data_IF_573749022530
#
_entry.id   IF_573749022530
#
_cell.length_a   1.000
_cell.length_b   1.000
_cell.length_c   1.000
_cell.angle_alpha   90.00
_cell.angle_beta   90.00
_cell.angle_gamma   90.00
#
_symmetry.space_group_name_H-M   'P 1'
#
loop_
_entity.id
_entity.type
_entity.pdbx_description
1 polymer ?
#
# COMPACT_ATOMS: atom_id res chain seq x y z
N UNK A 1 5.70 -0.40 -21.81
CA UNK A 1 5.92 0.50 -20.79
C UNK A 1 6.22 0.08 -19.73
N UNK A 2 7.32 -0.03 -18.68
CA UNK A 2 8.06 -0.18 -17.53
C UNK A 2 8.82 0.63 -17.11
N UNK A 3 8.78 1.31 -16.96
CA UNK A 3 9.58 2.64 -16.39
C UNK A 3 9.35 2.57 -15.18
N UNK A 4 10.22 2.81 -13.73
CA UNK A 4 10.24 3.25 -12.59
C UNK A 4 9.84 4.58 -12.24
N UNK A 5 8.80 4.53 -11.89
CA UNK A 5 8.39 6.40 -11.88
C UNK A 5 8.06 6.60 -10.06
N UNK A 6 8.50 5.43 -9.03
CA UNK A 6 8.62 5.75 -7.81
C UNK A 6 8.76 6.77 -7.04
N UNK A 7 9.87 7.77 -8.24
CA UNK A 7 9.86 9.36 -7.69
C UNK A 7 9.83 10.13 -7.90
N UNK A 8 8.08 10.08 -8.61
CA UNK A 8 7.85 10.85 -8.83
C UNK A 8 6.71 12.06 -7.80
N UNK A 9 7.14 13.21 -7.84
CA UNK A 9 5.66 13.72 -7.16
C UNK A 9 4.90 14.09 -7.62
N UNK A 10 3.74 12.69 -7.32
CA UNK A 10 2.25 13.07 -8.08
C UNK A 10 1.56 13.76 -6.67
N UNK A 11 1.35 14.49 -5.79
CA UNK A 11 1.10 15.25 -4.87
C UNK A 11 -0.22 16.05 -5.09
N UNK A 12 0.48 16.71 -6.40
CA UNK A 12 -0.79 18.05 -7.09
C UNK A 12 -1.12 17.52 -7.98
N UNK A 13 -1.69 16.07 -8.09
CA UNK A 13 -1.98 15.64 -9.67
C UNK A 13 -3.58 15.20 -9.12
N UNK A 14 -4.54 15.64 -9.71
CA UNK A 14 -5.72 16.14 -9.63
C UNK A 14 -6.68 14.62 -9.90
N UNK A 15 -5.74 14.31 -11.77
CA UNK A 15 -6.71 13.25 -12.12
C UNK A 15 -5.41 12.16 -12.84
N UNK A 16 -5.66 11.21 -12.41
CA UNK A 16 -4.99 10.25 -12.37
C UNK A 16 -5.85 8.89 -13.74
N UNK A 17 -7.23 9.29 -14.43
CA UNK A 17 -7.60 8.63 -14.88
C UNK A 17 -6.44 8.29 -16.24
N UNK A 18 -7.07 6.70 -16.65
CA UNK A 18 -6.16 6.03 -17.61
C UNK A 18 -5.15 6.06 -17.74
N UNK A 19 -3.86 6.85 -16.66
CA UNK A 19 -2.42 6.76 -16.59
C UNK A 19 -1.86 6.09 -17.05
N UNK A 20 -2.23 4.67 -16.77
CA UNK A 20 -1.51 3.27 -16.99
C UNK A 20 -2.79 2.07 -17.84
N UNK A 21 -3.26 3.10 -18.53
CA UNK A 21 -4.41 1.94 -19.68
C UNK A 21 -3.32 1.48 -20.48
N UNK A 22 -3.83 0.07 -20.42
CA UNK A 22 -3.29 -1.00 -21.54
C UNK A 22 -1.08 -0.58 -21.35
N UNK A 23 -1.28 -0.15 -20.59
CA UNK A 23 0.32 -0.62 -19.94
C UNK A 23 0.74 -2.08 -19.94
N UNK A 24 0.35 -2.84 -20.57
CA UNK A 24 0.47 -4.55 -20.50
C UNK A 24 1.70 -5.44 -19.82
N UNK A 25 2.74 -4.32 -19.53
CA UNK A 25 4.29 -4.78 -19.08
C UNK A 25 4.19 -4.05 -17.75
N UNK A 26 3.52 -3.27 -17.49
CA UNK A 26 3.66 -2.47 -16.11
C UNK A 26 3.64 -3.03 -14.74
N UNK A 27 4.67 -3.14 -14.05
CA UNK A 27 4.71 -3.80 -12.87
C UNK A 27 5.76 -3.35 -11.93
N UNK A 28 5.81 -2.18 -11.97
CA UNK A 28 6.57 -1.32 -11.10
C UNK A 28 5.96 -0.77 -9.60
N UNK A 29 6.71 -0.57 -8.50
CA UNK A 29 6.27 -0.18 -7.08
C UNK A 29 6.05 1.25 -7.74
N UNK A 30 4.72 1.38 -6.60
CA UNK A 30 4.28 2.90 -6.75
C UNK A 30 3.42 3.16 -5.04
N UNK A 31 4.24 2.35 -4.39
CA UNK A 31 3.69 2.67 -2.88
C UNK A 31 3.60 3.70 -2.22
N UNK A 32 4.96 4.72 -2.88
CA UNK A 32 5.25 5.89 -2.17
C UNK A 32 4.70 6.89 -2.87
N UNK A 33 4.12 6.44 -3.82
CA UNK A 33 2.92 7.64 -4.05
C UNK A 33 2.03 8.51 -3.25
N UNK A 34 2.62 9.70 -3.32
CA UNK A 34 1.02 10.57 -2.52
C UNK A 34 -0.10 11.21 -3.41
N UNK A 35 -1.14 10.53 -3.38
CA UNK A 35 -2.57 10.53 -3.96
C UNK A 35 -3.30 11.30 -2.97
N UNK A 36 -3.05 11.80 -2.01
CA UNK A 36 -3.99 12.81 -1.35
C UNK A 36 -4.61 13.74 -2.09
N UNK A 37 -3.96 14.41 -3.29
CA UNK A 37 -4.58 15.85 -4.16
C UNK A 37 -5.38 14.70 -5.83
N UNK A 38 -5.67 13.60 -5.57
CA UNK A 38 -6.18 12.84 -6.71
C UNK A 38 -7.56 12.65 -6.69
N UNK A 39 -8.31 13.48 -7.30
CA UNK A 39 -9.93 12.91 -7.17
C UNK A 39 -10.52 12.47 -8.39
N UNK A 40 -9.87 11.72 -9.29
CA UNK A 40 -10.05 10.76 -10.80
C UNK A 40 -9.19 9.52 -10.75
N UNK A 41 -9.71 8.75 -10.46
CA UNK A 41 -8.93 7.15 -11.11
C UNK A 41 -9.58 6.25 -11.56
N UNK A 42 -10.44 6.94 -13.00
CA UNK A 42 -10.80 5.70 -13.51
C UNK A 42 -10.48 5.17 -14.63
N UNK A 43 -10.06 3.47 -14.58
CA UNK A 43 -9.40 3.71 -15.61
C UNK A 43 -7.82 3.28 -15.42
N UNK A 44 -7.73 3.89 -14.44
CA UNK A 44 -6.02 4.14 -14.53
C UNK A 44 -5.09 2.90 -14.71
N UNK A 45 -5.07 1.53 -14.27
CA UNK A 45 -4.76 0.56 -14.92
C UNK A 45 -5.89 -0.57 -15.37
N UNK A 46 -6.24 -0.13 -15.99
CA UNK A 46 -7.21 -0.51 -17.38
C UNK A 46 -6.33 -1.77 -18.22
N UNK A 47 -6.74 -3.05 -18.07
CA UNK A 47 -5.70 -4.01 -18.99
C UNK A 47 -4.40 -3.40 -18.68
N UNK A 48 -3.90 -2.83 -18.09
CA UNK A 48 -2.39 -3.56 -17.24
C UNK A 48 -2.60 -4.95 -16.88
N UNK A 49 -1.99 -5.62 -18.09
CA UNK A 49 -1.86 -7.32 -17.37
C UNK A 49 -0.91 -7.90 -16.52
N UNK A 50 0.40 -7.04 -16.39
CA UNK A 50 1.29 -7.39 -15.57
C UNK A 50 1.17 -6.84 -14.22
N UNK A 51 0.21 -5.85 -14.15
CA UNK A 51 0.64 -5.18 -12.42
C UNK A 51 -0.40 -5.83 -11.15
N UNK A 52 0.91 -6.27 -10.49
CA UNK A 52 0.36 -6.55 -9.21
C UNK A 52 1.10 -6.01 -8.03
N UNK A 53 0.65 -4.96 -7.85
CA UNK A 53 1.57 -3.87 -6.99
C UNK A 53 1.24 -3.77 -5.48
N UNK A 54 1.68 -3.58 -4.74
CA UNK A 54 0.70 -3.22 -3.40
C UNK A 54 0.29 -1.26 -3.58
N UNK A 55 -1.31 -1.10 -3.61
CA UNK A 55 -1.32 0.74 -3.48
C UNK A 55 -1.85 0.68 -2.57
N UNK A 56 -2.30 -0.23 -1.54
CA UNK A 56 -2.93 -0.04 -0.23
C UNK A 56 -3.01 0.73 0.70
N UNK A 57 -1.97 1.48 0.52
CA UNK A 57 -1.14 2.33 1.32
C UNK A 57 -1.80 3.95 1.18
N UNK A 58 -2.22 3.88 -0.04
CA UNK A 58 -2.56 5.16 -0.98
C UNK A 58 -3.85 5.98 -0.20
N UNK A 59 -3.75 7.01 0.24
CA UNK A 59 -4.90 7.32 0.70
C UNK A 59 -5.90 8.29 -0.50
N UNK A 60 -6.92 7.53 -0.46
CA UNK A 60 -7.84 8.07 -1.84
C UNK A 60 -9.04 8.42 -0.88
N UNK A 61 -9.24 9.00 -0.05
CA UNK A 61 -9.96 10.12 1.00
C UNK A 61 -11.31 10.69 -0.25
N UNK A 62 -10.20 11.48 -0.96
CA UNK A 62 -10.45 12.53 -1.81
C UNK A 62 -11.18 11.83 -3.54
N UNK A 63 -10.66 10.84 -3.56
CA UNK A 63 -11.41 10.04 -5.03
C UNK A 63 -12.77 10.14 -5.04
N UNK A 64 -13.57 10.49 -5.85
CA UNK A 64 -15.02 10.17 -6.14
C UNK A 64 -14.80 9.18 -7.53
N UNK A 65 -14.35 8.96 -8.72
CA UNK A 65 -14.02 8.23 -9.23
C UNK A 65 -12.96 7.37 -9.78
N UNK A 66 -13.37 5.83 -9.42
CA UNK A 66 -12.93 4.66 -9.84
C UNK A 66 -13.29 3.49 -10.61
N UNK A 67 -13.79 3.69 -11.57
CA UNK A 67 -14.54 2.92 -12.73
C UNK A 67 -13.52 2.19 -13.59
N UNK A 68 -13.35 0.89 -13.65
CA UNK A 68 -12.75 -0.05 -14.12
C UNK A 68 -11.17 0.18 -13.67
N UNK A 69 -10.88 0.48 -12.35
CA UNK A 69 -9.52 1.07 -12.11
C UNK A 69 -8.67 -0.37 -12.06
N UNK A 70 -9.04 -0.99 -11.85
CA UNK A 70 -8.13 -2.58 -12.10
C UNK A 70 -8.95 -3.82 -13.09
N UNK A 71 -9.51 -3.67 -14.03
CA UNK A 71 -9.72 -4.42 -15.11
C UNK A 71 -8.96 -4.96 -15.38
N UNK A 72 -8.64 -6.37 -15.68
CA UNK A 72 -7.85 -7.12 -16.63
C UNK A 72 -6.40 -6.67 -15.45
N UNK A 73 -6.36 -6.17 -14.75
CA UNK A 73 -4.98 -6.69 -13.79
C UNK A 73 -4.32 -8.21 -13.44
N UNK A 74 -3.54 -8.91 -13.22
CA UNK A 74 -3.04 -9.53 -12.85
C UNK A 74 -2.87 -9.25 -10.87
N UNK A 75 -3.54 -8.46 -10.33
CA UNK A 75 -3.65 -8.68 -9.15
C UNK A 75 -3.70 -9.92 -8.65
N UNK A 76 -3.07 -10.50 -7.25
CA UNK A 76 -2.95 -11.60 -6.89
C UNK A 76 -4.31 -11.45 -5.81
N UNK A 77 -4.64 -12.95 -4.94
CA UNK A 77 -5.40 -12.48 -3.85
C UNK A 77 -5.35 -11.58 -2.63
N UNK A 78 -4.27 -12.23 -2.76
CA UNK A 78 -3.24 -10.95 -1.50
C UNK A 78 -3.40 -10.03 -1.56
N UNK A 79 -2.95 -9.13 -2.98
CA UNK A 79 -3.06 -7.43 -3.26
C UNK A 79 -4.49 -7.01 -3.45
N UNK A 80 -5.68 -7.74 -4.11
CA UNK A 80 -6.93 -7.97 -4.18
C UNK A 80 -7.61 -7.71 -2.51
N UNK A 81 -7.31 -8.54 -1.49
CA UNK A 81 -7.58 -8.32 -0.25
C UNK A 81 -7.18 -6.86 0.93
N UNK A 82 -6.11 -6.90 0.29
CA UNK A 82 -4.94 -5.67 1.03
C UNK A 82 -5.76 -4.59 0.79
N UNK A 83 -5.79 -4.24 -0.78
CA UNK A 83 -6.68 -3.33 -1.72
C UNK A 83 -7.63 -3.47 -0.98
N UNK A 84 -8.41 -3.85 -0.93
CA UNK A 84 -10.20 -3.77 -0.61
C UNK A 84 -10.54 -3.55 0.87
N UNK A 85 -9.29 -3.96 1.44
CA UNK A 85 -9.72 -3.58 2.64
C UNK A 85 -9.10 -2.10 3.21
N UNK A 86 -8.48 -1.60 2.30
CA UNK A 86 -8.24 -0.30 2.28
C UNK A 86 -9.36 0.85 1.94
N UNK A 87 -9.53 0.28 0.53
CA UNK A 87 -10.08 1.12 -0.21
C UNK A 87 -12.11 1.23 -0.67
N UNK A 88 -12.23 0.12 0.35
CA UNK A 88 -13.42 -0.26 0.40
C UNK A 88 -15.00 0.49 1.20
N UNK A 89 -13.75 1.31 1.95
CA UNK A 89 -14.94 2.37 2.70
C UNK A 89 -14.93 3.76 2.23
N UNK A 90 -14.29 3.67 0.77
CA UNK A 90 -14.76 5.31 0.04
C UNK A 90 -15.96 4.25 -0.87
N UNK A 91 -16.74 5.01 -0.68
CA UNK A 91 -18.06 5.14 -2.16
C UNK A 91 -18.11 5.09 -3.22
N UNK A 92 -16.81 5.62 -3.71
CA UNK A 92 -16.44 5.23 -5.17
C UNK A 92 -15.86 4.18 -5.68
N UNK A 93 -15.33 3.31 -4.44
CA UNK A 93 -14.99 1.78 -4.87
C UNK A 93 -16.00 1.18 -5.41
N UNK A 94 -15.05 0.52 -6.68
CA UNK A 94 -16.89 -0.14 -7.70
C UNK A 94 -16.37 -1.49 -7.49
N UNK A 95 -15.63 -2.65 -6.26
CA UNK A 95 -15.02 -3.84 -6.12
C UNK A 95 -15.48 -4.52 -5.43
N UNK A 96 -16.21 -5.44 -5.18
CA UNK A 96 -16.35 -6.22 -3.99
C UNK A 96 -15.47 -7.86 -4.12
N UNK A 97 -14.32 -7.34 -3.11
CA UNK A 97 -13.10 -8.46 -3.35
C UNK A 97 -12.83 -8.81 -1.91
N UNK A 98 -14.13 -9.13 -1.40
CA UNK A 98 -14.00 -9.83 -0.12
C UNK A 98 -14.43 -11.31 -0.04
N UNK A 99 -14.66 -12.01 -0.67
CA UNK A 99 -13.89 -12.99 -1.43
C UNK A 99 -12.35 -13.28 -1.29
N UNK A 100 -11.72 -12.99 -2.04
CA UNK A 100 -10.37 -12.61 -1.82
C UNK A 100 -9.89 -13.08 -0.33
N UNK A 101 -10.79 -12.20 0.46
CA UNK A 101 -10.00 -12.02 2.10
C UNK A 101 -9.93 -12.80 2.35
N UNK A 102 -11.63 -14.08 2.66
CA UNK A 102 -11.95 -14.91 2.82
C UNK A 102 -11.16 -16.28 2.74
N UNK A 103 -10.44 -16.37 1.30
CA UNK A 103 -9.56 -17.17 0.26
C UNK A 103 -8.30 -17.26 1.67
N UNK A 104 -7.87 -15.87 2.01
CA UNK A 104 -6.38 -15.67 2.29
C UNK A 104 -6.66 -16.27 4.09
N UNK A 105 -8.09 -16.13 4.59
CA UNK A 105 -8.02 -16.68 5.82
C UNK A 105 -8.50 -17.92 6.35
N UNK A 106 -8.95 -18.73 4.88
CA UNK A 106 -8.43 -20.21 5.30
C UNK A 106 -6.99 -20.71 5.07
N UNK A 107 -5.85 -20.04 3.87
CA UNK A 107 -4.92 -20.42 3.79
C UNK A 107 -4.40 -19.55 4.91
N UNK A 108 -3.74 -20.41 5.95
CA UNK A 108 -2.67 -19.97 6.89
C UNK A 108 -2.22 -18.33 6.68
N UNK A 109 -2.57 -16.88 7.09
CA UNK A 109 -2.11 -15.91 7.20
C UNK A 109 -0.75 -16.20 6.98
N UNK A 110 -0.21 -16.34 5.38
CA UNK A 110 0.53 -16.30 4.99
C UNK A 110 2.08 -14.87 5.61
N UNK A 111 2.80 -15.53 6.71
CA UNK A 111 2.95 -14.91 7.69
C UNK A 111 4.66 -14.49 6.59
N UNK A 112 5.04 -12.80 6.78
CA UNK A 112 6.08 -12.07 6.02
C UNK A 112 7.25 -13.40 5.97
N UNK A 113 7.60 -13.45 4.64
CA UNK A 113 9.09 -14.49 4.37
C UNK A 113 10.33 -13.98 5.76
N UNK A 114 10.15 -12.64 5.73
CA UNK A 114 11.27 -12.47 6.30
C UNK A 114 11.24 -10.93 7.12
N UNK A 115 11.65 -11.12 8.09
CA UNK A 115 11.53 -9.73 9.40
C UNK A 115 12.15 -8.69 8.33
N UNK A 116 11.30 -7.67 8.36
CA UNK A 116 11.63 -6.47 7.59
C UNK A 116 11.37 -5.57 8.53
N UNK A 117 11.73 -3.51 8.37
CA UNK A 117 11.44 -2.74 8.64
C UNK A 117 11.65 -1.59 7.86
N UNK A 118 10.17 -1.21 6.90
CA UNK A 118 10.43 -0.55 5.77
C UNK A 118 10.54 1.19 6.48
N UNK A 119 10.62 1.93 5.56
CA UNK A 119 11.01 3.36 5.47
C UNK A 119 9.71 3.59 5.82
N UNK A 120 9.69 5.12 6.85
CA UNK A 120 8.45 5.57 7.53
C UNK A 120 7.94 6.39 6.31
N UNK A 121 6.76 6.58 5.87
CA UNK A 121 6.21 7.05 5.49
C UNK A 121 4.89 8.12 6.29
N UNK A 122 4.90 9.15 5.50
CA UNK A 122 6.08 10.32 4.90
C UNK A 122 6.90 10.38 5.35
N UNK A 123 8.22 10.63 4.32
CA UNK A 123 9.39 10.89 4.66
C UNK A 123 9.84 11.81 3.73
N UNK A 124 10.65 13.10 3.99
CA UNK A 124 10.11 13.85 5.30
C UNK A 124 8.72 14.09 5.89
N UNK A 125 8.43 13.99 6.90
CA UNK A 125 7.06 13.84 7.57
C UNK A 125 6.62 15.41 8.42
N UNK A 126 5.89 15.90 8.46
CA UNK A 126 5.38 17.07 8.96
C UNK A 126 5.01 17.18 10.20
N UNK A 127 3.49 16.23 11.16
CA UNK A 127 3.03 15.92 12.09
C UNK A 127 2.81 14.86 12.20
N UNK A 128 3.15 13.29 11.51
CA UNK A 128 3.12 12.13 11.77
C UNK A 128 3.96 11.51 10.98
N UNK A 129 4.18 10.16 10.68
CA UNK A 129 4.44 9.42 9.83
C UNK A 129 4.03 7.65 10.38
N UNK A 130 4.29 6.96 9.66
CA UNK A 130 3.76 5.87 9.76
C UNK A 130 4.93 4.81 9.31
N UNK A 131 5.38 3.71 10.58
CA UNK A 131 6.53 3.21 10.00
C UNK A 131 5.95 1.28 10.16
N UNK A 132 6.10 0.79 9.32
CA UNK A 132 5.85 -0.44 8.90
C UNK A 132 6.95 -1.86 8.87
N UNK A 133 6.39 -2.25 9.58
CA UNK A 133 7.86 -3.61 9.78
C UNK A 133 6.94 -4.70 9.49
N UNK A 134 7.63 -6.25 9.34
CA UNK A 134 7.20 -7.42 9.39
C UNK A 134 7.75 -8.60 10.09
N UNK A 135 6.78 -9.03 10.43
CA UNK A 135 7.11 -10.14 11.18
C UNK A 135 6.67 -12.00 10.87
N UNK A 136 7.97 -12.92 10.11
CA UNK A 136 7.81 -13.80 10.18
C UNK A 136 6.87 -15.24 10.82
N UNK A 137 7.77 -15.05 11.93
CA UNK A 137 7.10 -15.64 13.47
C UNK A 137 6.98 -14.62 14.20
N UNK A 138 6.05 -14.83 15.64
CA UNK A 138 6.09 -14.22 16.84
C UNK A 138 7.62 -14.01 17.62
N UNK A 139 7.62 -12.57 17.40
CA UNK A 139 8.97 -12.28 17.91
C UNK A 139 9.05 -11.26 19.00
N UNK A 140 9.84 -10.96 19.83
CA UNK A 140 10.30 -10.01 20.16
C UNK A 140 10.42 -8.73 19.70
N UNK A 141 10.01 -7.45 19.65
CA UNK A 141 10.06 -6.42 18.91
C UNK A 141 10.44 -5.11 19.65
N UNK A 142 11.63 -4.86 19.39
CA UNK A 142 12.37 -3.10 20.10
C UNK A 142 12.53 -2.38 19.14
N UNK A 143 11.76 -1.36 18.63
CA UNK A 143 11.53 -0.01 17.89
C UNK A 143 11.45 1.24 18.71
N UNK A 144 12.86 1.93 18.76
CA UNK A 144 13.13 3.05 19.59
C UNK A 144 13.66 4.06 18.18
N UNK A 145 12.95 5.72 18.71
CA UNK A 145 13.76 6.68 18.03
C UNK A 145 14.73 7.19 18.82
N UNK A 146 15.62 7.76 17.99
CA UNK A 146 16.58 8.19 18.75
C UNK A 146 17.23 9.66 17.50
N UNK A 147 17.50 10.29 17.90
CA UNK A 147 17.98 11.82 17.59
C UNK A 147 19.47 11.69 17.17
N UNK A 148 19.69 13.06 15.93
CA UNK A 148 21.07 12.62 15.54
C UNK A 148 22.57 12.51 16.54
N UNK A 149 22.00 13.12 17.48
CA UNK A 149 23.13 12.68 18.93
C UNK A 149 23.39 11.36 19.45
N UNK A 150 22.43 10.02 19.23
CA UNK A 150 21.82 9.00 19.76
C UNK A 150 21.34 8.96 21.04
N UNK A 151 20.57 10.44 21.96
CA UNK A 151 19.66 10.14 22.42
C UNK A 151 17.88 10.02 21.92
N UNK A 152 17.66 8.43 23.10
CA UNK A 152 16.28 7.98 23.24
C UNK A 152 15.52 9.48 22.90
N UNK A 153 14.48 9.28 21.98
CA UNK A 153 13.27 10.47 21.70
C UNK A 153 11.92 9.32 22.03
N UNK A 154 11.86 8.49 21.86
CA UNK A 154 10.46 7.89 22.21
C UNK A 154 11.35 6.36 21.69
N UNK A 155 10.32 5.05 22.64
CA UNK A 155 10.00 3.87 22.66
C UNK A 155 8.91 3.55 21.41
N UNK A 156 8.83 3.24 20.64
CA UNK A 156 7.40 3.10 20.25
C UNK A 156 7.17 1.49 20.10
N UNK A 157 7.57 0.43 20.34
CA UNK A 157 7.56 -1.25 20.47
C UNK A 157 8.85 -1.62 21.33
N UNK A 158 7.66 -2.04 22.61
CA UNK A 158 8.92 -2.63 23.23
C UNK A 158 8.24 -3.93 24.02
N UNK A 159 7.82 -5.12 23.01
CA UNK A 159 7.19 -6.37 23.60
C UNK A 159 7.17 -7.43 22.37
N UNK A 160 6.59 -8.55 23.34
CA UNK A 160 6.49 -9.87 22.03
C UNK A 160 5.19 -9.38 21.34
N UNK A 161 5.56 -9.37 20.00
CA UNK A 161 4.62 -9.34 18.54
C UNK A 161 4.10 -10.39 17.90
N UNK A 162 2.77 -11.19 17.77
CA UNK A 162 2.53 -11.97 16.92
C UNK A 162 3.11 -11.89 15.52
N UNK A 163 3.16 -13.03 14.67
CA UNK A 163 3.74 -12.87 13.20
C UNK A 163 2.80 -12.03 12.69
N UNK A 164 2.95 -11.66 11.42
CA UNK A 164 2.15 -10.48 10.38
C UNK A 164 2.79 -9.05 10.16
N UNK A 165 2.09 -7.90 9.22
CA UNK A 165 2.26 -6.95 8.60
C UNK A 165 1.69 -6.20 9.89
N UNK A 166 2.95 -5.54 10.35
CA UNK A 166 2.37 -4.18 11.67
C UNK A 166 2.73 -2.91 10.90
N UNK A 167 2.12 -1.91 11.54
CA UNK A 167 2.35 -0.43 11.44
C UNK A 167 1.64 0.49 12.51
N UNK A 168 3.11 1.51 12.94
CA UNK A 168 2.38 2.09 14.12
C UNK A 168 2.89 3.97 13.77
#
# INVERSE_FOLDING_TARGET
FDQNLSTWDVSNVYNMSSLFENAVSYNQDLYSWDVTGTELMSNMFLNANSFNQDVSNWDISNVTEMENMFDNTSLSQTNKCIVHTSFSLNSAWPYDWSESCNLINQIDIIAPLSFSLNQNYPNPFNSYTTLRYELPEESFVDITVYDMLGNIVNDLVNANESSGFKSI
#
